data_IF_077616728317
#
_entry.id   IF_077616728317
#
_cell.length_a   1.000
_cell.length_b   1.000
_cell.length_c   1.000
_cell.angle_alpha   90.00
_cell.angle_beta   90.00
_cell.angle_gamma   90.00
#
_symmetry.space_group_name_H-M   'P 1'
#
loop_
_entity.id
_entity.type
_entity.pdbx_description
1 polymer ?
#
# COMPACT_ATOMS: atom_id res chain seq x y z
N UNK A 1 21.20 -25.72 -29.11
CA UNK A 1 21.99 -24.96 -28.17
C UNK A 1 21.37 -23.77 -27.51
N UNK A 2 20.87 -24.51 -26.38
CA UNK A 2 20.55 -23.73 -25.27
C UNK A 2 21.15 -22.88 -25.06
N UNK A 3 20.96 -20.97 -25.09
CA UNK A 3 21.78 -20.06 -24.15
C UNK A 3 20.49 -20.10 -22.71
N UNK A 4 21.45 -20.98 -21.94
CA UNK A 4 21.11 -20.01 -20.54
C UNK A 4 21.72 -18.63 -20.32
N UNK A 5 20.69 -17.67 -20.65
CA UNK A 5 21.33 -16.35 -19.75
C UNK A 5 20.61 -16.40 -18.58
N UNK A 6 21.78 -16.83 -17.62
CA UNK A 6 21.58 -16.23 -16.01
C UNK A 6 21.12 -14.65 -16.17
N UNK A 7 20.12 -13.86 -15.55
CA UNK A 7 20.02 -12.72 -15.62
C UNK A 7 19.47 -12.49 -13.88
N UNK A 8 20.55 -12.15 -13.73
CA UNK A 8 20.19 -11.36 -12.25
C UNK A 8 19.36 -10.47 -11.99
N UNK A 9 17.68 -11.04 -11.40
CA UNK A 9 17.25 -10.36 -10.26
C UNK A 9 15.90 -9.44 -11.24
N UNK A 10 16.21 -9.16 -12.60
CA UNK A 10 15.21 -7.89 -13.08
C UNK A 10 14.37 -8.72 -14.02
N UNK A 11 13.33 -9.12 -13.71
CA UNK A 11 12.46 -9.97 -14.29
C UNK A 11 12.00 -8.52 -15.16
N UNK A 12 12.24 -8.80 -16.74
CA UNK A 12 11.14 -8.04 -17.82
C UNK A 12 9.92 -8.30 -18.14
N UNK A 13 9.35 -7.04 -17.69
CA UNK A 13 8.06 -7.41 -18.21
C UNK A 13 7.39 -6.97 -19.36
N UNK A 14 8.36 -7.46 -20.06
CA UNK A 14 7.94 -7.20 -22.01
C UNK A 14 8.63 -8.85 -22.30
N UNK A 15 7.43 -9.45 -22.95
CA UNK A 15 7.60 -9.98 -23.90
C UNK A 15 7.44 -9.50 -24.92
N UNK A 16 7.79 -10.28 -26.27
CA UNK A 16 7.96 -9.87 -27.26
C UNK A 16 6.55 -9.82 -27.86
N UNK A 17 5.73 -9.14 -28.06
CA UNK A 17 4.83 -8.50 -28.57
C UNK A 17 4.33 -7.38 -27.48
N UNK A 18 2.63 -7.18 -27.53
CA UNK A 18 1.81 -6.51 -26.85
C UNK A 18 1.26 -7.12 -25.56
N UNK A 19 2.18 -8.50 -25.36
CA UNK A 19 1.47 -9.23 -24.56
C UNK A 19 2.18 -8.76 -22.68
N UNK A 20 0.92 -8.34 -21.82
CA UNK A 20 1.44 -8.14 -20.55
C UNK A 20 1.03 -8.82 -19.96
N UNK A 21 1.87 -10.12 -19.27
CA UNK A 21 1.55 -10.80 -18.15
C UNK A 21 1.89 -10.13 -16.56
N UNK A 22 0.88 -10.99 -15.86
CA UNK A 22 0.56 -10.84 -14.73
C UNK A 22 1.88 -11.49 -14.19
N UNK A 23 2.54 -10.56 -12.83
CA UNK A 23 3.50 -11.00 -12.17
C UNK A 23 3.49 -12.34 -11.44
N UNK A 24 4.26 -13.07 -11.77
CA UNK A 24 4.55 -14.55 -11.11
C UNK A 24 3.61 -15.66 -11.84
N UNK A 25 2.60 -14.88 -13.00
CA UNK A 25 1.84 -16.04 -13.91
C UNK A 25 2.16 -16.11 -15.33
N UNK A 26 1.44 -17.55 -15.52
CA UNK A 26 1.91 -17.63 -17.29
C UNK A 26 0.37 -16.70 -17.33
N UNK A 27 -0.71 -16.30 -17.00
CA UNK A 27 -1.77 -16.00 -17.49
C UNK A 27 -1.68 -14.38 -18.05
N UNK A 28 -1.77 -14.35 -19.48
CA UNK A 28 -1.78 -12.78 -19.89
C UNK A 28 -2.90 -11.95 -19.53
N UNK A 29 -3.06 -10.35 -19.61
CA UNK A 29 -3.88 -10.08 -18.93
C UNK A 29 -4.86 -9.48 -20.19
N UNK A 30 -6.06 -9.75 -19.79
CA UNK A 30 -6.81 -9.70 -21.22
C UNK A 30 -6.71 -8.00 -21.94
N UNK A 31 -7.15 -8.43 -23.10
CA UNK A 31 -6.90 -7.31 -23.84
C UNK A 31 -8.12 -6.19 -23.88
N UNK A 32 -7.53 -4.66 -23.81
CA UNK A 32 -8.45 -3.23 -23.48
C UNK A 32 -9.71 -3.74 -24.37
N UNK A 33 -10.88 -2.74 -23.64
CA UNK A 33 -12.24 -2.93 -24.47
C UNK A 33 -12.00 -1.81 -25.41
N UNK A 34 -12.82 -2.33 -27.02
CA UNK A 34 -12.98 -1.40 -27.55
C UNK A 34 -13.75 -0.07 -27.03
N UNK A 35 -13.70 1.06 -27.66
CA UNK A 35 -14.54 2.12 -27.39
C UNK A 35 -16.23 2.06 -27.18
N UNK A 36 -16.39 1.80 -28.37
CA UNK A 36 -17.84 0.81 -28.17
C UNK A 36 -18.41 0.26 -26.96
N UNK A 37 -17.75 -0.53 -26.57
CA UNK A 37 -17.70 -1.86 -25.32
C UNK A 37 -17.82 -0.92 -24.08
N UNK A 38 -16.94 0.01 -24.21
CA UNK A 38 -16.12 1.08 -23.24
C UNK A 38 -17.33 1.77 -22.55
N UNK A 39 -18.10 2.32 -23.47
CA UNK A 39 -19.31 2.83 -23.28
C UNK A 39 -20.51 1.98 -23.15
N UNK A 40 -20.52 1.11 -23.77
CA UNK A 40 -22.03 0.71 -23.19
C UNK A 40 -21.57 -0.02 -21.62
N UNK A 41 -20.71 -0.53 -21.55
CA UNK A 41 -20.41 -0.93 -19.79
C UNK A 41 -20.03 0.17 -19.11
N UNK A 42 -20.35 1.82 -19.17
CA UNK A 42 -20.04 3.12 -18.22
C UNK A 42 -21.63 3.23 -18.40
N UNK A 43 -22.52 3.07 -19.35
CA UNK A 43 -23.63 3.00 -19.63
C UNK A 43 -24.44 1.86 -18.94
N UNK A 44 -24.47 0.86 -17.68
CA UNK A 44 -25.00 -0.10 -17.35
C UNK A 44 -24.20 -0.06 -15.84
N UNK A 45 -23.55 1.06 -15.78
CA UNK A 45 -23.19 1.58 -14.24
C UNK A 45 -24.34 2.20 -13.85
N UNK A 46 -25.22 1.83 -12.70
CA UNK A 46 -26.50 2.19 -12.67
C UNK A 46 -27.43 1.68 -12.65
N UNK A 47 -27.40 0.20 -13.45
CA UNK A 47 -28.72 -0.86 -14.21
C UNK A 47 -28.11 -1.82 -12.77
N UNK A 48 -29.54 -2.89 -13.37
CA UNK A 48 -29.48 -3.70 -12.54
C UNK A 48 -28.17 -4.98 -12.85
N UNK A 49 -27.20 -4.76 -14.05
CA UNK A 49 -25.93 -5.61 -14.05
C UNK A 49 -24.99 -4.71 -13.41
N UNK A 50 -24.55 -3.91 -12.59
CA UNK A 50 -23.69 -2.78 -12.16
C UNK A 50 -22.81 -4.10 -12.02
N UNK A 51 -22.74 -4.79 -11.40
CA UNK A 51 -21.37 -5.78 -10.53
C UNK A 51 -20.47 -6.37 -11.94
N UNK A 52 -21.20 -6.57 -13.03
CA UNK A 52 -21.02 -7.22 -13.55
C UNK A 52 -20.27 -6.20 -14.83
N UNK A 53 -20.89 -5.11 -15.18
CA UNK A 53 -20.00 -4.11 -16.13
C UNK A 53 -19.10 -3.15 -15.02
N UNK A 54 -19.02 -3.27 -13.71
CA UNK A 54 -17.64 -3.19 -12.86
C UNK A 54 -16.75 -3.69 -12.62
N UNK A 55 -16.97 -5.83 -12.69
CA UNK A 55 -15.79 -6.20 -12.43
C UNK A 55 -14.73 -6.48 -14.05
N UNK A 56 -16.21 -6.15 -14.95
CA UNK A 56 -15.18 -6.55 -16.80
C UNK A 56 -14.74 -5.01 -16.90
N UNK A 57 -14.98 -3.95 -15.81
CA UNK A 57 -13.93 -2.73 -16.77
C UNK A 57 -12.89 -2.60 -15.75
N UNK A 58 -12.98 -3.24 -14.42
CA UNK A 58 -11.44 -3.53 -14.05
C UNK A 58 -10.44 -4.31 -14.65
N UNK A 59 -11.30 -5.65 -14.94
CA UNK A 59 -10.13 -6.96 -15.37
C UNK A 59 -9.63 -5.97 -16.85
N UNK A 60 -10.27 -5.50 -17.47
CA UNK A 60 -10.15 -4.55 -18.67
C UNK A 60 -8.95 -3.60 -18.56
N UNK A 61 -8.77 -2.87 -17.71
CA UNK A 61 -8.46 -1.63 -17.15
C UNK A 61 -6.87 -2.08 -16.20
N UNK A 62 -6.86 -3.07 -16.19
CA UNK A 62 -5.50 -3.98 -15.30
C UNK A 62 -3.83 -3.44 -15.71
N UNK A 63 -4.21 -3.48 -17.26
CA UNK A 63 -2.97 -3.19 -17.99
C UNK A 63 -2.57 -1.81 -17.70
N UNK A 64 -3.63 -0.56 -17.66
CA UNK A 64 -3.20 0.81 -17.10
C UNK A 64 -2.96 0.72 -15.85
N UNK A 65 -2.96 0.15 -15.26
CA UNK A 65 -2.35 0.15 -13.38
C UNK A 65 -0.92 -0.44 -13.55
N UNK A 66 -0.83 -1.45 -14.35
CA UNK A 66 0.58 -2.28 -14.40
C UNK A 66 1.27 -0.66 -15.38
N UNK A 67 0.74 -0.34 -16.10
CA UNK A 67 1.95 0.51 -16.97
C UNK A 67 1.89 1.94 -15.78
N UNK A 68 1.10 2.34 -14.97
CA UNK A 68 1.15 3.84 -14.23
C UNK A 68 2.28 3.15 -12.86
N UNK A 69 2.14 1.67 -12.59
CA UNK A 69 2.78 1.54 -11.21
C UNK A 69 4.26 1.37 -11.85
N UNK A 70 4.68 0.65 -13.04
CA UNK A 70 6.11 0.91 -13.34
C UNK A 70 6.95 2.19 -13.55
N UNK A 71 6.17 3.35 -13.88
CA UNK A 71 6.65 4.24 -13.53
C UNK A 71 6.84 5.09 -12.17
N UNK A 72 6.55 4.27 -11.05
CA UNK A 72 6.97 4.69 -9.90
C UNK A 72 7.87 3.46 -9.12
N UNK A 73 8.52 2.51 -9.81
CA UNK A 73 9.68 1.78 -9.54
C UNK A 73 11.06 1.91 -9.01
N UNK A 74 11.35 3.54 -9.71
CA UNK A 74 12.34 3.47 -8.74
C UNK A 74 11.92 4.23 -7.07
N UNK A 75 10.53 4.17 -6.73
CA UNK A 75 10.49 4.40 -5.39
C UNK A 75 11.20 3.42 -3.58
N UNK A 76 11.63 2.46 -4.65
CA UNK A 76 11.50 1.87 -3.21
C UNK A 76 11.20 0.61 -2.70
N UNK A 77 9.70 0.87 -3.62
CA UNK A 77 8.24 -0.32 -3.37
C UNK A 77 8.48 -1.20 -4.09
N UNK A 78 8.26 -2.52 -4.17
CA UNK A 78 8.18 -3.67 -4.81
C UNK A 78 6.77 -3.39 -6.00
N UNK A 79 6.99 -3.53 -7.61
CA UNK A 79 6.25 -3.62 -8.58
C UNK A 79 4.83 -3.85 -7.94
N UNK A 80 4.86 -5.09 -7.40
CA UNK A 80 3.70 -5.91 -7.09
C UNK A 80 2.45 -4.94 -6.20
N UNK A 81 3.50 -4.38 -5.05
CA UNK A 81 2.48 -3.49 -3.91
C UNK A 81 2.15 -2.43 -4.41
N UNK A 82 2.84 -1.73 -5.78
CA UNK A 82 2.35 -0.85 -6.43
C UNK A 82 1.40 -0.71 -7.18
N UNK A 83 1.10 -2.09 -7.88
CA UNK A 83 0.01 -2.85 -8.61
C UNK A 83 -1.22 -2.75 -7.37
N UNK A 84 -0.98 -3.24 -6.82
CA UNK A 84 -1.86 -3.61 -5.89
C UNK A 84 -2.91 -1.96 -5.32
N UNK A 85 -1.87 -1.37 -4.98
CA UNK A 85 -2.26 -0.25 -4.42
C UNK A 85 -3.23 0.87 -5.70
N UNK A 86 -2.62 0.70 -6.61
CA UNK A 86 -3.10 1.19 -7.95
C UNK A 86 -4.19 0.40 -8.88
N UNK A 87 -4.27 -0.79 -8.26
CA UNK A 87 -5.96 -1.76 -8.39
C UNK A 87 -6.95 -1.09 -7.50
N UNK A 88 -6.49 -0.47 -6.31
CA UNK A 88 -7.79 -0.16 -5.26
C UNK A 88 -7.79 1.78 -5.96
N UNK A 89 -7.30 2.01 -6.21
CA UNK A 89 -7.00 3.34 -7.14
C UNK A 89 -8.08 3.35 -8.45
N UNK A 90 -7.56 2.39 -9.00
CA UNK A 90 -8.23 2.05 -10.11
C UNK A 90 -10.18 1.62 -9.70
N UNK A 91 -10.49 0.74 -9.11
CA UNK A 91 -11.92 0.24 -8.08
C UNK A 91 -12.60 1.63 -7.69
N UNK A 92 -11.70 2.67 -6.94
CA UNK A 92 -12.21 3.81 -6.76
C UNK A 92 -12.66 4.98 -7.85
N UNK A 93 -12.16 4.68 -9.01
CA UNK A 93 -12.37 5.25 -9.97
C UNK A 93 -13.38 5.30 -10.96
N UNK A 94 -13.39 3.57 -10.76
CA UNK A 94 -14.72 3.26 -11.33
C UNK A 94 -15.93 3.43 -10.28
N UNK A 95 -15.89 3.67 -9.41
CA UNK A 95 -17.20 3.38 -8.72
C UNK A 95 -17.53 5.48 -8.66
N UNK A 96 -16.56 6.21 -9.06
CA UNK A 96 -16.62 7.34 -8.66
C UNK A 96 -16.80 8.47 -9.82
N UNK A 97 -16.61 7.86 -11.29
CA UNK A 97 -17.14 7.74 -12.42
C UNK A 97 -18.04 8.42 -12.71
N UNK A 98 -18.49 9.46 -13.54
CA UNK A 98 -19.32 10.59 -13.67
C UNK A 98 -19.29 10.26 -15.44
N UNK A 99 -20.05 9.59 -16.25
CA UNK A 99 -19.98 9.99 -17.90
C UNK A 99 -20.56 11.34 -18.25
N UNK A 100 -21.09 12.36 -17.18
CA UNK A 100 -21.66 13.46 -18.04
C UNK A 100 -20.88 14.63 -17.84
N UNK A 101 -19.56 14.26 -17.26
CA UNK A 101 -18.02 15.05 -17.76
C UNK A 101 -17.53 15.06 -18.57
N UNK A 102 -17.72 14.07 -19.50
CA UNK A 102 -17.06 14.21 -21.07
C UNK A 102 -16.20 14.11 -20.86
N UNK A 103 -15.35 13.41 -19.86
CA UNK A 103 -13.85 12.56 -19.61
C UNK A 103 -13.84 11.65 -20.32
N UNK A 104 -12.73 11.11 -20.63
CA UNK A 104 -12.40 9.64 -21.18
C UNK A 104 -11.95 8.52 -19.68
N UNK A 105 -12.54 7.85 -19.42
CA UNK A 105 -12.81 6.50 -18.18
C UNK A 105 -10.94 7.02 -17.85
N UNK A 106 -10.18 6.17 -18.96
CA UNK A 106 -8.81 5.97 -18.48
C UNK A 106 -8.09 7.06 -18.17
N UNK A 107 -8.32 8.49 -18.65
CA UNK A 107 -7.82 9.82 -18.15
C UNK A 107 -8.26 10.15 -16.58
N UNK A 108 -9.08 9.84 -16.00
CA UNK A 108 -9.97 9.79 -15.05
C UNK A 108 -9.25 8.68 -13.68
N UNK A 109 -9.18 7.53 -14.39
CA UNK A 109 -8.73 6.35 -13.45
C UNK A 109 -7.30 6.55 -13.45
N UNK A 110 -6.08 7.03 -14.20
CA UNK A 110 -4.70 7.39 -14.42
C UNK A 110 -4.59 8.23 -13.39
N UNK A 111 -5.26 9.53 -12.80
CA UNK A 111 -5.25 10.25 -11.73
C UNK A 111 -5.95 9.75 -10.54
N UNK A 112 -6.45 8.47 -10.84
CA UNK A 112 -7.09 8.29 -9.42
C UNK A 112 -5.74 7.83 -9.15
N UNK A 113 -5.15 6.20 -9.98
CA UNK A 113 -4.17 5.58 -9.82
C UNK A 113 -2.64 6.05 -9.13
N UNK A 114 -2.62 7.17 -9.67
CA UNK A 114 -1.47 7.96 -9.49
C UNK A 114 -1.47 8.38 -7.57
N UNK A 115 -2.85 9.11 -7.57
CA UNK A 115 -2.72 9.82 -6.65
C UNK A 115 -2.87 8.50 -5.13
N UNK A 116 -3.83 7.64 -5.55
CA UNK A 116 -3.64 6.29 -4.56
C UNK A 116 -2.37 5.77 -4.03
N UNK A 117 -1.11 5.90 -5.06
CA UNK A 117 0.18 5.14 -5.02
C UNK A 117 0.82 6.65 -4.83
N UNK A 118 0.68 7.78 -5.18
CA UNK A 118 1.12 8.91 -4.32
C UNK A 118 0.56 8.84 -2.40
N UNK A 119 -0.49 9.22 -2.40
CA UNK A 119 -1.22 8.56 -0.97
C UNK A 119 0.40 7.58 -0.39
N UNK A 120 -0.60 6.35 -0.60
CA UNK A 120 0.62 5.37 -0.16
C UNK A 120 2.77 5.56 0.11
N UNK A 121 2.99 6.29 -0.49
CA UNK A 121 4.38 6.87 -0.90
C UNK A 121 4.52 7.56 0.45
N UNK A 122 3.19 8.68 0.62
CA UNK A 122 3.91 9.65 1.67
C UNK A 122 3.43 9.31 3.12
N UNK A 123 2.79 8.15 3.22
CA UNK A 123 2.38 7.69 4.64
C UNK A 123 3.47 6.73 4.70
N UNK A 124 4.24 6.01 3.51
CA UNK A 124 5.18 5.08 3.91
C UNK A 124 6.97 5.72 4.41
N UNK A 125 6.53 6.89 3.34
CA UNK A 125 7.60 7.77 4.07
C UNK A 125 8.16 7.96 5.35
N UNK A 126 6.62 8.62 6.14
CA UNK A 126 6.35 8.95 7.80
C UNK A 126 6.64 7.57 8.41
N UNK A 127 6.76 6.47 8.06
CA UNK A 127 6.93 5.12 8.93
C UNK A 127 8.43 4.58 8.58
N UNK A 128 9.38 5.14 7.46
CA UNK A 128 10.40 4.87 6.88
C UNK A 128 11.31 5.47 7.87
N UNK A 129 11.53 6.17 8.97
CA UNK A 129 11.88 7.01 9.99
C UNK A 129 11.47 6.50 11.45
N UNK A 130 10.53 5.40 11.77
CA UNK A 130 10.81 4.72 12.64
C UNK A 130 11.53 3.72 12.90
N UNK A 131 12.18 4.05 14.20
CA UNK A 131 13.13 2.66 14.67
C UNK A 131 12.31 1.30 15.63
N UNK A 132 12.69 0.36 15.17
CA UNK A 132 12.46 -0.71 16.02
C UNK A 132 12.44 -0.28 17.28
N UNK A 133 11.71 -0.89 18.81
CA UNK A 133 12.00 -0.50 19.99
C UNK A 133 13.02 -1.92 20.45
N UNK A 134 12.81 -3.11 19.79
CA UNK A 134 13.38 -4.04 19.95
C UNK A 134 14.86 -4.03 19.03
N UNK A 135 14.79 -3.02 18.32
CA UNK A 135 16.56 -2.87 17.52
C UNK A 135 17.76 -3.27 18.77
N UNK A 136 18.38 -3.86 18.24
CA UNK A 136 20.30 -3.55 18.88
C UNK A 136 20.97 -2.54 18.96
N UNK A 137 21.00 -1.43 20.00
CA UNK A 137 21.83 -0.64 19.79
C UNK A 137 23.11 -1.26 19.71
N UNK A 138 23.63 -1.90 20.08
CA UNK A 138 24.73 -2.25 20.15
C UNK A 138 24.97 -4.01 20.69
N UNK A 139 26.01 -4.74 20.48
CA UNK A 139 26.29 -5.52 20.30
C UNK A 139 27.54 -6.23 21.35
N UNK A 140 27.20 -6.27 22.14
CA UNK A 140 28.55 -6.72 23.02
C UNK A 140 29.58 -7.73 22.68
N UNK A 141 30.74 -7.76 22.67
CA UNK A 141 31.93 -8.99 22.50
C UNK A 141 31.67 -10.17 22.98
N UNK A 142 30.76 -10.52 23.85
CA UNK A 142 30.36 -10.91 24.48
C UNK A 142 28.87 -11.97 24.21
N UNK A 143 28.21 -11.09 23.07
CA UNK A 143 27.12 -11.64 22.12
C UNK A 143 25.99 -11.04 23.38
N UNK A 144 25.62 -9.85 24.10
CA UNK A 144 24.71 -9.43 24.86
C UNK A 144 24.43 -8.41 24.13
N UNK A 145 22.98 -8.12 23.63
CA UNK A 145 22.57 -7.44 22.88
C UNK A 145 21.68 -5.92 23.55
N UNK A 146 22.13 -4.73 23.77
CA UNK A 146 21.62 -3.89 24.23
C UNK A 146 19.94 -3.12 23.73
N UNK A 147 19.12 -3.31 24.17
CA UNK A 147 18.12 -2.95 22.74
C UNK A 147 17.71 -1.71 23.28
N UNK A 148 17.22 -0.85 22.54
CA UNK A 148 16.48 0.39 22.56
C UNK A 148 15.44 0.19 23.36
N UNK A 149 14.48 -0.83 23.94
CA UNK A 149 13.63 -0.75 24.75
C UNK A 149 14.08 -0.22 26.17
N UNK A 150 15.63 -1.46 26.59
CA UNK A 150 16.73 -1.12 27.86
C UNK A 150 16.66 -0.07 28.40
N UNK A 151 17.06 0.81 27.57
CA UNK A 151 17.62 2.53 27.65
C UNK A 151 16.26 3.18 27.97
N UNK A 152 15.15 2.88 26.80
CA UNK A 152 13.53 3.88 27.16
C UNK A 152 12.79 3.21 28.28
N UNK A 153 13.40 3.12 29.54
CA UNK A 153 11.99 3.11 30.54
C UNK A 153 12.08 4.02 31.11
N UNK A 154 11.28 3.79 31.95
CA UNK A 154 10.59 4.74 33.15
C UNK A 154 11.12 4.33 34.35
N UNK A 155 11.93 4.75 35.07
CA UNK A 155 12.35 4.72 36.44
C UNK A 155 11.05 3.78 37.24
N UNK A 156 11.11 2.84 38.01
CA UNK A 156 10.30 1.95 38.50
C UNK A 156 9.61 2.61 39.68
N UNK A 157 10.15 3.59 40.23
CA UNK A 157 9.61 4.03 41.08
C UNK A 157 9.04 5.69 40.51
N UNK A 158 8.63 5.58 39.39
CA UNK A 158 7.22 6.73 39.18
C UNK A 158 6.13 6.42 39.31
N UNK A 159 5.80 5.53 39.35
CA UNK A 159 4.16 5.18 39.70
C UNK A 159 4.28 5.07 41.33
N UNK A 160 4.88 4.67 42.06
CA UNK A 160 5.10 4.40 43.13
C UNK A 160 5.01 6.09 43.83
N UNK A 161 5.80 6.98 43.78
CA UNK A 161 6.01 8.23 43.79
C UNK A 161 4.86 8.64 44.47
N UNK A 162 4.00 8.90 43.26
CA UNK A 162 2.62 9.22 43.51
C UNK A 162 1.87 8.51 44.43
N UNK A 163 1.75 7.25 44.39
CA UNK A 163 1.21 6.63 45.65
C UNK A 163 1.67 6.63 47.00
N UNK A 164 2.97 6.94 47.38
CA UNK A 164 3.67 7.09 48.18
C UNK A 164 3.38 8.56 48.96
N UNK A 165 3.08 9.48 47.78
CA UNK A 165 3.04 10.86 48.39
C UNK A 165 1.30 10.93 48.73
N UNK A 166 0.34 10.61 48.03
CA UNK A 166 -1.08 10.15 48.44
C UNK A 166 -1.15 9.48 50.23
N UNK A 167 -0.44 8.53 50.07
CA UNK A 167 -0.18 7.19 51.40
C UNK A 167 -0.11 8.62 52.28
N UNK A 168 1.21 9.55 52.74
CA UNK A 168 1.93 10.16 53.67
C UNK A 168 0.80 11.42 53.54
N UNK A 169 0.19 11.83 52.68
CA UNK A 169 -0.99 13.45 52.59
C UNK A 169 -1.90 12.69 52.90
N UNK A 170 -2.53 11.58 53.24
CA UNK A 170 -3.90 11.39 53.56
C UNK A 170 -3.91 11.31 55.14
N UNK A 171 -4.67 11.96 55.73
CA UNK A 171 -4.93 12.60 56.99
C UNK A 171 -5.17 11.06 57.70
N UNK A 172 -4.33 10.82 58.79
CA UNK A 172 -4.74 9.59 59.57
C UNK A 172 -5.75 9.80 60.90
N UNK A 173 -6.45 8.84 60.48
CA UNK A 173 -7.88 8.60 61.68
C UNK A 173 -7.65 9.01 62.28
N UNK A 174 -6.78 9.11 62.91
CA UNK A 174 -6.32 9.41 64.77
C UNK A 174 -5.91 11.01 64.18
N UNK A 175 -6.23 11.97 63.82
CA UNK A 175 -6.47 13.08 63.69
C UNK A 175 -7.37 14.06 63.27
N UNK A 176 -8.89 13.24 63.30
CA UNK A 176 -9.97 13.64 63.57
C UNK A 176 -11.03 13.33 64.81
N UNK A 177 -10.04 13.72 66.18
CA UNK A 177 -10.13 13.38 67.28
C UNK A 177 -10.21 14.93 68.17
#
# INVERSE_FOLDING_TARGET
MLKLSLVSGRRTFFGRGNEIHYIGGTEILPAPLDTAEEQKMIHMLGTVNEETARSMLIERNLRLVVYIAKKFDNTGIGVEDLISIGTIGLIKAINTFNPAKKIKLATYASRCIENEILMYLRRNNKTKMEVSIDEPLNVDWDGNELLLSDILGTDEDIIYKDLDCLLYTSPSPRDCS
#
